data_IF_005517490816
#
_entry.id   IF_005517490816
#
_cell.length_a   1.000
_cell.length_b   1.000
_cell.length_c   1.000
_cell.angle_alpha   90.00
_cell.angle_beta   90.00
_cell.angle_gamma   90.00
#
_symmetry.space_group_name_H-M   'P 1'
#
loop_
_entity.id
_entity.type
_entity.pdbx_description
1 polymer ?
#
# COMPACT_ATOMS: atom_id res chain seq x y z
N UNK A 1 33.59 -12.61 -1.25
CA UNK A 1 33.17 -11.95 -0.27
C UNK A 1 32.03 -13.00 0.60
N UNK A 2 31.86 -13.17 1.92
CA UNK A 2 31.34 -13.88 2.87
C UNK A 2 29.89 -13.35 3.26
N UNK A 3 28.81 -13.71 2.68
CA UNK A 3 27.66 -13.53 3.02
C UNK A 3 26.92 -14.33 4.22
N UNK A 4 26.66 -13.81 5.75
CA UNK A 4 25.88 -14.71 6.38
C UNK A 4 24.26 -13.74 6.17
N UNK A 5 23.55 -14.79 5.62
CA UNK A 5 21.96 -14.44 6.11
C UNK A 5 21.25 -14.77 7.38
N UNK A 6 20.82 -14.11 8.28
CA UNK A 6 20.06 -14.71 9.05
C UNK A 6 18.37 -13.74 9.70
N UNK A 7 17.92 -14.90 8.70
CA UNK A 7 16.21 -15.00 8.95
C UNK A 7 15.59 -14.68 10.32
N UNK A 8 14.41 -14.16 10.37
CA UNK A 8 13.70 -13.79 11.75
C UNK A 8 14.89 -13.42 12.38
N UNK A 9 15.50 -12.17 12.42
CA UNK A 9 16.46 -11.53 13.08
C UNK A 9 15.51 -9.84 13.00
N UNK A 10 14.72 -9.59 13.73
CA UNK A 10 14.23 -8.19 13.94
C UNK A 10 14.87 -6.88 14.38
N UNK A 11 15.69 -6.41 13.77
CA UNK A 11 16.44 -5.13 14.25
C UNK A 11 15.62 -3.97 15.01
N UNK A 12 15.53 -3.76 16.37
CA UNK A 12 14.95 -2.60 16.65
C UNK A 12 15.01 -1.64 17.27
N UNK A 13 16.61 -1.53 17.29
CA UNK A 13 17.46 -0.10 17.00
C UNK A 13 19.20 -0.80 16.77
N UNK A 14 19.49 0.54 15.86
CA UNK A 14 20.80 1.03 15.73
C UNK A 14 21.57 2.23 16.42
N UNK A 15 22.59 1.51 16.94
CA UNK A 15 23.17 2.77 17.88
C UNK A 15 25.08 2.69 17.35
N UNK A 16 25.11 4.40 16.96
CA UNK A 16 26.52 4.39 17.00
C UNK A 16 27.89 4.14 17.77
N UNK A 17 28.48 3.25 17.15
CA UNK A 17 29.43 2.63 18.18
C UNK A 17 30.82 3.38 18.42
N UNK A 18 30.66 4.77 18.40
CA UNK A 18 32.02 5.37 17.67
C UNK A 18 32.99 5.11 16.67
N UNK A 19 33.62 5.53 16.78
CA UNK A 19 34.55 4.94 15.09
C UNK A 19 34.56 3.58 15.07
N UNK A 20 34.41 2.92 15.47
CA UNK A 20 34.16 1.67 15.15
C UNK A 20 32.74 0.90 14.54
N UNK A 21 31.67 2.02 13.92
CA UNK A 21 30.78 1.46 12.88
C UNK A 21 29.75 1.48 13.70
N UNK A 22 28.46 0.64 13.91
CA UNK A 22 27.32 0.71 14.17
C UNK A 22 27.15 -0.64 14.83
N UNK A 23 26.30 -0.45 15.84
CA UNK A 23 25.95 -1.77 16.63
C UNK A 23 24.38 -2.19 16.74
N UNK A 24 24.11 -2.81 15.71
CA UNK A 24 22.49 -3.37 15.35
C UNK A 24 22.20 -4.41 16.74
N UNK A 25 21.09 -3.68 17.54
CA UNK A 25 20.52 -4.89 18.42
C UNK A 25 18.96 -5.10 17.60
N UNK A 26 19.05 -6.53 18.17
CA UNK A 26 17.83 -7.39 17.47
C UNK A 26 17.47 -8.49 18.62
N UNK A 27 16.10 -8.69 17.57
CA UNK A 27 15.63 -10.08 18.51
C UNK A 27 15.39 -11.31 17.25
N UNK A 28 15.94 -12.21 17.95
CA UNK A 28 16.50 -13.90 16.91
C UNK A 28 15.42 -14.81 17.59
N UNK A 29 14.97 -15.11 16.45
CA UNK A 29 13.77 -16.23 16.58
C UNK A 29 12.53 -15.90 16.04
N UNK A 30 11.34 -17.13 16.59
CA UNK A 30 10.38 -16.35 16.77
C UNK A 30 9.47 -16.81 17.50
N UNK A 31 8.43 -16.14 18.19
CA UNK A 31 7.72 -16.52 19.36
C UNK A 31 7.04 -17.87 19.54
N UNK A 32 7.47 -18.43 20.45
CA UNK A 32 7.92 -17.62 21.98
C UNK A 32 9.56 -17.68 22.44
N UNK A 33 10.04 -18.25 21.83
CA UNK A 33 11.43 -18.78 21.87
C UNK A 33 12.33 -17.86 21.20
N UNK A 34 12.04 -16.61 20.89
CA UNK A 34 13.03 -15.28 21.09
C UNK A 34 14.35 -14.94 22.01
N UNK A 35 15.09 -14.97 21.15
CA UNK A 35 16.17 -14.24 21.79
C UNK A 35 16.97 -13.16 21.88
N UNK A 36 17.70 -12.21 22.65
CA UNK A 36 18.18 -11.38 22.27
C UNK A 36 19.97 -11.01 21.45
N UNK A 37 19.99 -10.61 20.11
CA UNK A 37 20.80 -10.65 19.54
C UNK A 37 21.52 -9.23 19.49
N UNK A 38 22.97 -9.08 18.98
CA UNK A 38 23.96 -7.67 18.85
C UNK A 38 24.86 -8.30 18.12
N UNK A 39 24.78 -7.26 16.80
CA UNK A 39 25.66 -7.43 15.63
C UNK A 39 26.70 -6.63 15.59
N UNK A 40 27.52 -6.24 15.18
CA UNK A 40 28.54 -5.11 14.49
C UNK A 40 28.67 -4.57 13.18
N UNK A 41 28.49 -3.44 12.56
CA UNK A 41 28.45 -3.33 11.16
C UNK A 41 29.57 -1.92 11.07
N UNK A 42 30.65 -1.87 10.44
CA UNK A 42 30.96 -0.78 9.91
C UNK A 42 29.96 0.04 9.07
N UNK A 43 29.17 -0.25 8.63
CA UNK A 43 28.42 0.26 7.57
C UNK A 43 26.73 -0.67 7.31
N UNK A 44 25.95 0.42 7.49
CA UNK A 44 24.31 0.14 7.60
C UNK A 44 23.85 0.63 6.31
N UNK A 45 22.97 -0.37 5.98
CA UNK A 45 22.13 -0.51 4.68
C UNK A 45 20.59 -0.35 4.93
N UNK A 46 19.47 0.71 5.35
CA UNK A 46 18.48 0.53 5.62
C UNK A 46 17.63 0.30 4.09
N UNK A 47 17.10 -0.52 4.02
CA UNK A 47 16.30 -1.32 3.12
C UNK A 47 15.06 -1.82 3.70
N UNK A 48 14.73 -1.73 4.70
CA UNK A 48 13.09 -2.31 5.22
C UNK A 48 11.89 -2.05 4.73
N UNK A 49 11.85 -1.72 3.52
CA UNK A 49 10.65 -1.89 2.51
C UNK A 49 10.12 -0.50 3.16
N UNK A 50 8.25 -1.07 2.67
CA UNK A 50 7.46 0.74 3.02
C UNK A 50 6.50 -0.24 3.34
N UNK A 51 5.26 0.64 4.15
CA UNK A 51 4.35 -0.20 4.67
C UNK A 51 3.10 0.97 4.07
N UNK A 52 1.82 0.20 4.70
CA UNK A 52 0.47 0.66 3.96
C UNK A 52 0.27 1.63 4.98
N UNK A 53 -0.16 2.84 5.08
CA UNK A 53 -0.37 3.81 5.74
C UNK A 53 -2.04 3.55 5.90
N UNK A 54 -2.72 3.25 7.01
CA UNK A 54 -4.23 3.52 7.22
C UNK A 54 -4.52 4.69 7.75
N UNK A 55 -5.60 5.64 6.97
CA UNK A 55 -5.99 6.76 7.67
C UNK A 55 -7.24 6.65 8.52
N UNK A 56 -7.57 6.66 9.88
CA UNK A 56 -8.78 6.55 10.60
C UNK A 56 -10.09 7.46 9.64
N UNK A 57 -11.23 6.64 9.75
CA UNK A 57 -12.37 7.56 9.16
C UNK A 57 -13.62 6.33 9.65
N UNK A 58 -14.69 7.47 10.25
CA UNK A 58 -15.67 6.29 10.57
C UNK A 58 -16.03 5.39 9.68
N UNK A 59 -16.11 3.71 10.28
CA UNK A 59 -16.54 2.87 9.95
C UNK A 59 -15.30 2.34 9.31
N UNK A 60 -13.86 2.41 9.77
CA UNK A 60 -12.66 2.26 8.83
C UNK A 60 -12.11 0.67 9.89
N UNK A 61 -12.92 0.58 10.65
CA UNK A 61 -12.50 -0.89 11.50
C UNK A 61 -13.59 -1.85 11.28
N UNK A 62 -14.46 -1.35 10.44
CA UNK A 62 -15.68 -2.84 10.28
C UNK A 62 -15.40 -3.90 8.75
N UNK A 63 -16.11 -4.89 9.38
CA UNK A 63 -15.27 -6.52 8.59
C UNK A 63 -15.86 -5.94 6.94
N UNK A 64 -15.18 -5.56 6.43
CA UNK A 64 -14.73 -5.96 5.02
C UNK A 64 -14.31 -4.48 4.36
N UNK A 65 -13.63 -3.73 5.60
CA UNK A 65 -12.77 -2.88 5.08
C UNK A 65 -11.48 -3.37 5.38
N UNK A 66 -10.12 -3.67 4.25
CA UNK A 66 -9.22 -4.21 4.61
C UNK A 66 -8.60 -3.27 3.36
N UNK A 67 -7.06 -3.09 4.64
CA UNK A 67 -5.79 -2.77 3.78
C UNK A 67 -5.40 -3.26 2.30
N UNK A 68 -4.65 -2.36 1.18
CA UNK A 68 -4.68 -2.45 -0.08
C UNK A 68 -3.76 -4.04 -0.25
N UNK A 69 -3.15 -3.99 0.80
CA UNK A 69 -1.79 -4.81 0.98
C UNK A 69 -2.37 -6.45 1.23
N UNK A 70 -3.16 -6.20 2.36
CA UNK A 70 -4.29 -7.29 2.99
C UNK A 70 -4.83 -7.77 1.16
N UNK A 71 -5.51 -7.31 0.98
CA UNK A 71 -6.56 -7.61 0.01
C UNK A 71 -6.15 -8.60 -0.77
N UNK A 72 -4.41 -7.99 -1.65
CA UNK A 72 -3.51 -8.55 -2.60
C UNK A 72 -2.81 -9.97 -1.61
N UNK A 73 -2.79 -10.26 -0.45
CA UNK A 73 -2.57 -11.20 0.41
C UNK A 73 -3.44 -11.89 0.29
N UNK A 74 -5.12 -11.85 0.40
CA UNK A 74 -5.79 -12.73 0.57
C UNK A 74 -5.80 -13.73 -1.23
N UNK A 75 -5.58 -12.46 -2.08
CA UNK A 75 -5.69 -12.90 -3.41
C UNK A 75 -5.22 -13.82 -4.07
N UNK A 76 -3.48 -13.61 -3.28
CA UNK A 76 -2.30 -14.33 -4.05
C UNK A 76 -2.30 -15.77 -2.75
N UNK A 77 -2.34 -15.46 -1.92
CA UNK A 77 -1.83 -16.82 -0.75
C UNK A 77 -3.40 -17.64 -0.59
N UNK A 78 -4.32 -17.27 -1.03
CA UNK A 78 -5.93 -18.54 -0.90
C UNK A 78 -6.31 -18.24 -1.23
N UNK A 79 -6.26 -17.59 -2.62
CA UNK A 79 -7.18 -17.30 -3.53
C UNK A 79 -8.89 -16.87 -3.31
N UNK A 80 -9.36 -16.27 -2.40
CA UNK A 80 -10.37 -15.69 -1.65
C UNK A 80 -10.19 -14.44 -2.05
N UNK A 81 -11.15 -13.90 -2.81
CA UNK A 81 -12.02 -12.64 -2.61
C UNK A 81 -12.28 -11.78 -1.56
N UNK A 82 -12.07 -11.09 -1.24
CA UNK A 82 -12.39 -10.23 0.08
C UNK A 82 -14.08 -9.82 -0.19
N UNK A 83 -14.39 -9.87 -1.34
CA UNK A 83 -16.12 -9.85 -1.54
C UNK A 83 -16.20 -9.43 -2.66
N UNK A 84 -17.01 -10.08 -3.44
CA UNK A 84 -17.73 -10.17 -4.32
C UNK A 84 -18.18 -8.88 -5.26
N UNK A 85 -18.02 -7.13 -4.59
CA UNK A 85 -18.18 -5.94 -4.82
C UNK A 85 -17.29 -5.47 -4.19
N UNK A 86 -16.05 -4.76 -4.76
CA UNK A 86 -15.29 -4.08 -3.65
C UNK A 86 -14.96 -2.88 -4.46
N UNK A 87 -15.11 -1.86 -3.83
CA UNK A 87 -14.59 -0.55 -4.09
C UNK A 87 -12.98 -0.53 -3.46
N UNK A 88 -12.09 0.06 -4.20
CA UNK A 88 -10.53 0.14 -3.97
C UNK A 88 -10.90 1.77 -4.21
N UNK A 89 -9.62 2.01 -2.56
CA UNK A 89 -10.04 3.39 -2.31
C UNK A 89 -9.01 3.75 -1.84
N UNK A 90 -8.13 5.15 -1.54
CA UNK A 90 -6.81 5.90 -1.12
C UNK A 90 -6.08 6.56 -1.83
N UNK A 91 -4.70 6.50 -2.09
CA UNK A 91 -3.94 7.41 -2.64
C UNK A 91 -2.38 6.61 -3.31
N UNK A 92 -2.78 6.81 -4.78
CA UNK A 92 -1.16 6.12 -5.23
C UNK A 92 -1.63 4.86 -6.28
N UNK A 93 -0.46 4.87 -7.36
CA UNK A 93 -0.49 3.69 -8.14
C UNK A 93 -0.61 2.44 -8.01
N UNK A 94 -0.57 1.75 -6.08
CA UNK A 94 -1.11 0.86 -5.93
C UNK A 94 -2.52 0.81 -5.95
N UNK A 95 -3.46 1.74 -5.91
CA UNK A 95 -4.93 1.51 -5.87
C UNK A 95 -4.86 0.50 -7.61
N UNK A 96 -4.21 0.40 -8.69
CA UNK A 96 -5.18 0.71 -9.90
C UNK A 96 -4.29 -1.26 -10.13
N UNK A 97 -2.83 -1.59 -9.00
CA UNK A 97 -2.63 -2.65 -9.09
C UNK A 97 -4.00 -3.51 -8.53
N UNK A 98 -4.19 -3.23 -7.03
CA UNK A 98 -5.25 -4.06 -6.43
C UNK A 98 -6.74 -4.18 -7.31
N UNK A 99 -7.00 -3.12 -7.82
CA UNK A 99 -8.15 -2.74 -8.42
C UNK A 99 -8.12 -3.85 -10.17
N UNK A 100 -7.22 -4.10 -10.65
CA UNK A 100 -6.98 -5.03 -11.70
C UNK A 100 -6.88 -6.19 -11.37
N UNK A 101 -6.08 -6.52 -10.19
CA UNK A 101 -5.53 -7.52 -9.51
C UNK A 101 -7.33 -8.67 -8.87
N UNK A 102 -8.20 -7.52 -8.76
CA UNK A 102 -9.59 -8.31 -8.11
C UNK A 102 -10.48 -8.34 -9.01
N UNK A 103 -10.34 -7.27 -10.03
CA UNK A 103 -11.42 -7.68 -11.80
C UNK A 103 -10.68 -8.78 -12.23
N UNK A 104 -9.64 -8.98 -12.66
CA UNK A 104 -8.82 -9.94 -13.00
C UNK A 104 -9.59 -11.44 -12.44
N UNK A 105 -9.38 -11.65 -11.14
CA UNK A 105 -10.48 -12.54 -10.55
C UNK A 105 -11.82 -12.63 -10.44
N UNK A 106 -12.51 -11.98 -10.86
CA UNK A 106 -13.74 -12.08 -11.64
C UNK A 106 -14.68 -11.05 -9.89
N UNK A 107 -13.69 -10.28 -9.00
CA UNK A 107 -14.73 -9.30 -8.64
C UNK A 107 -15.37 -7.93 -8.91
N UNK A 108 -16.39 -7.76 -8.67
CA UNK A 108 -16.94 -6.10 -9.29
C UNK A 108 -16.09 -5.13 -8.65
N UNK A 109 -15.90 -4.44 -9.44
CA UNK A 109 -14.79 -3.24 -8.98
C UNK A 109 -15.73 -1.86 -9.74
N UNK A 110 -16.57 -1.78 -9.28
CA UNK A 110 -17.42 -0.50 -9.35
C UNK A 110 -16.71 0.61 -9.91
N UNK A 111 -16.14 1.06 -8.34
CA UNK A 111 -14.65 2.63 -8.50
C UNK A 111 -13.26 2.27 -7.55
N UNK A 112 -12.55 2.94 -8.51
CA UNK A 112 -11.25 3.01 -7.60
C UNK A 112 -12.17 4.73 -7.14
N UNK A 113 -10.93 5.15 -5.76
CA UNK A 113 -11.45 6.35 -5.43
C UNK A 113 -9.65 6.80 -5.35
N UNK A 114 -9.71 7.90 -6.19
CA UNK A 114 -8.01 8.02 -5.41
C UNK A 114 -8.17 9.78 -4.88
N UNK A 115 -7.57 9.88 -4.00
CA UNK A 115 -7.67 11.43 -2.99
C UNK A 115 -7.26 11.97 -3.79
N UNK A 116 -5.84 11.90 -4.55
CA UNK A 116 -5.12 12.36 -5.23
C UNK A 116 -6.08 13.15 -6.80
N UNK A 117 -5.00 14.29 -7.57
CA UNK A 117 -5.12 14.33 -9.16
C UNK A 117 -3.88 13.24 -9.15
N UNK A 118 -4.01 12.61 -10.68
CA UNK A 118 -3.09 12.29 -11.30
C UNK A 118 -2.06 13.33 -11.65
N UNK A 119 -2.49 14.22 -11.86
CA UNK A 119 -1.37 15.61 -12.07
C UNK A 119 -0.60 15.84 -11.48
N UNK A 120 -0.74 15.17 -9.97
CA UNK A 120 -0.13 15.10 -8.57
C UNK A 120 1.45 14.26 -9.14
N UNK A 121 1.07 13.27 -9.83
CA UNK A 121 1.93 12.45 -10.22
C UNK A 121 2.91 12.81 -11.62
N UNK A 122 2.96 13.96 -12.02
CA UNK A 122 3.58 14.67 -13.25
C UNK A 122 5.52 14.55 -12.82
N UNK A 123 5.53 15.29 -11.87
CA UNK A 123 7.23 15.25 -11.12
C UNK A 123 7.72 14.18 -11.29
N UNK A 124 6.84 12.84 -11.09
CA UNK A 124 7.85 12.19 -11.37
C UNK A 124 7.81 11.34 -12.69
N UNK A 125 7.55 12.04 -13.70
CA UNK A 125 7.59 11.26 -14.95
C UNK A 125 8.69 11.12 -15.64
N UNK A 126 9.26 11.61 -15.60
CA UNK A 126 11.05 11.45 -15.47
C UNK A 126 11.53 9.65 -14.90
N UNK A 127 11.27 9.46 -13.94
CA UNK A 127 11.67 8.28 -12.75
C UNK A 127 10.67 7.33 -14.14
N UNK A 128 9.67 7.33 -14.78
CA UNK A 128 8.51 6.46 -14.85
C UNK A 128 9.23 6.27 -16.57
N UNK A 129 10.09 7.34 -16.92
CA UNK A 129 10.79 6.86 -18.44
C UNK A 129 12.08 6.04 -18.16
N UNK A 130 12.78 6.05 -17.01
CA UNK A 130 14.43 5.23 -16.38
C UNK A 130 13.32 3.60 -15.98
N UNK A 131 12.12 3.73 -16.07
CA UNK A 131 11.81 2.67 -15.98
C UNK A 131 10.79 1.71 -16.82
N UNK A 132 11.01 1.44 -17.98
CA UNK A 132 9.81 1.26 -19.13
C UNK A 132 8.65 0.33 -19.13
N UNK A 133 8.92 -0.76 -17.90
CA UNK A 133 8.50 -2.26 -17.22
C UNK A 133 7.22 -1.42 -16.24
N UNK A 134 7.35 -0.21 -15.65
CA UNK A 134 6.43 0.28 -14.69
C UNK A 134 5.16 0.98 -15.46
N UNK A 135 5.51 1.60 -17.32
CA UNK A 135 4.95 1.88 -17.58
C UNK A 135 3.93 0.96 -18.44
N UNK A 136 4.68 0.29 -18.59
CA UNK A 136 4.06 -0.96 -19.07
C UNK A 136 2.79 -2.10 -18.28
N UNK A 137 3.57 -1.64 -17.18
CA UNK A 137 2.78 -2.70 -15.83
C UNK A 137 1.53 -1.59 -15.86
N UNK A 138 1.53 -0.50 -16.04
CA UNK A 138 0.71 0.88 -15.72
C UNK A 138 -0.56 0.96 -16.98
N UNK A 139 0.15 0.70 -17.61
CA UNK A 139 -0.76 0.39 -19.18
C UNK A 139 -1.89 -0.65 -19.36
N UNK A 140 -1.16 -1.71 -18.31
CA UNK A 140 -1.95 -3.18 -18.36
C UNK A 140 -3.08 -3.39 -17.48
N UNK A 141 -2.51 -2.19 -16.24
CA UNK A 141 -3.52 -1.91 -14.97
C UNK A 141 -4.76 -1.21 -16.08
N UNK A 142 -4.21 -0.10 -16.45
CA UNK A 142 -5.39 0.56 -17.05
C UNK A 142 -6.04 0.23 -18.18
N UNK A 143 -5.45 -0.85 -19.15
CA UNK A 143 -6.77 -1.37 -19.87
C UNK A 143 -7.38 -2.73 -19.29
N UNK A 144 -7.40 -3.12 -17.82
CA UNK A 144 -7.89 -3.98 -16.91
C UNK A 144 -8.66 -3.59 -16.80
N UNK A 145 -9.16 -2.42 -16.06
CA UNK A 145 -9.99 -1.35 -15.71
C UNK A 145 -11.13 -1.02 -16.65
N UNK A 146 -9.93 -0.45 -18.10
CA UNK A 146 -11.20 -0.21 -19.00
C UNK A 146 -12.29 -1.54 -19.34
N UNK A 147 -11.73 -2.73 -19.50
CA UNK A 147 -12.36 -3.65 -19.76
C UNK A 147 -13.30 -4.38 -19.20
N UNK A 148 -12.94 -3.73 -17.41
CA UNK A 148 -13.88 -4.60 -16.51
C UNK A 148 -14.56 -2.69 -16.32
N UNK A 149 -14.78 -1.98 -16.66
CA UNK A 149 -15.92 -0.78 -16.69
C UNK A 149 -15.42 -0.14 -15.42
N UNK A 150 -14.47 -0.13 -14.92
CA UNK A 150 -14.28 -0.13 -13.43
C UNK A 150 -13.87 1.90 -13.92
N UNK A 151 -15.04 2.71 -12.81
CA UNK A 151 -14.43 4.57 -12.90
C UNK A 151 -13.48 4.57 -12.04
N UNK A 152 -12.45 5.52 -12.12
CA UNK A 152 -11.30 6.08 -12.18
C UNK A 152 -12.08 7.18 -11.70
N UNK A 153 -12.22 7.43 -9.69
CA UNK A 153 -12.65 8.81 -9.13
C UNK A 153 -11.58 9.47 -8.61
N UNK A 154 -11.01 10.33 -9.24
CA UNK A 154 -9.78 11.05 -8.81
C UNK A 154 -9.91 12.26 -7.87
N UNK A 155 -9.45 12.52 -7.20
CA UNK A 155 -9.87 14.04 -6.23
C UNK A 155 -10.93 13.80 -5.16
N UNK A 156 -10.79 12.06 -5.21
CA UNK A 156 -12.06 11.82 -3.84
C UNK A 156 -12.08 11.17 -3.07
N UNK A 157 -12.19 11.03 -1.74
CA UNK A 157 -11.79 10.46 -0.26
C UNK A 157 -13.12 9.22 0.04
N UNK A 158 -12.65 8.39 0.40
CA UNK A 158 -13.59 7.66 1.42
C UNK A 158 -13.60 8.65 2.66
N UNK A 159 -15.03 9.13 3.33
CA UNK A 159 -14.90 9.81 4.52
C UNK A 159 -15.86 9.08 5.35
N UNK A 160 -16.83 8.08 5.04
CA UNK A 160 -17.45 7.20 6.04
C UNK A 160 -17.42 5.88 4.93
N UNK A 161 -17.88 4.96 6.05
CA UNK A 161 -18.12 3.63 5.72
C UNK A 161 -19.34 3.26 6.97
N UNK A 162 -20.48 2.97 6.54
CA UNK A 162 -21.94 2.54 7.08
C UNK A 162 -22.06 0.59 6.90
N UNK A 163 -22.78 0.13 7.33
CA UNK A 163 -23.42 -1.20 7.28
C UNK A 163 -23.13 -1.95 7.93
N UNK A 164 -23.75 -3.13 8.62
CA UNK A 164 -23.23 -4.40 9.68
C UNK A 164 -23.05 -5.82 8.80
N UNK A 165 -23.57 -6.02 7.67
CA UNK A 165 -23.27 -7.14 7.08
C UNK A 165 -22.86 -6.72 6.00
N UNK A 166 -22.92 -6.09 5.25
CA UNK A 166 -22.67 -5.17 3.75
C UNK A 166 -22.07 -3.93 3.43
N UNK A 167 -21.11 -3.14 3.72
CA UNK A 167 -20.55 -2.22 3.30
C UNK A 167 -20.68 -1.24 2.48
N UNK A 168 -21.67 0.00 2.93
CA UNK A 168 -21.54 0.88 2.46
C UNK A 168 -20.86 1.96 2.23
N UNK A 169 -20.56 2.67 1.39
CA UNK A 169 -19.42 3.63 1.54
C UNK A 169 -19.71 4.93 0.66
N UNK A 170 -19.03 6.13 1.58
CA UNK A 170 -19.90 7.50 1.61
C UNK A 170 -18.44 8.09 1.00
N UNK A 171 -18.48 8.99 -0.17
CA UNK A 171 -17.10 8.92 -0.43
C UNK A 171 -17.54 10.95 -0.66
N UNK A 172 -16.48 11.97 -0.27
CA UNK A 172 -16.75 13.52 -0.17
C UNK A 172 -16.02 14.02 -1.30
N UNK A 173 -16.76 14.63 -2.33
CA UNK A 173 -15.74 15.46 -3.38
C UNK A 173 -14.95 16.92 -2.15
N UNK A 174 -13.70 17.13 -3.22
CA UNK A 174 -13.19 18.37 -1.88
C UNK A 174 -13.66 19.82 -2.19
N UNK A 175 -14.01 20.11 -1.15
CA UNK A 175 -14.51 21.66 -1.59
C UNK A 175 -13.68 22.47 -2.15
N UNK A 176 -14.29 23.23 -3.27
CA UNK A 176 -13.90 23.73 -3.88
C UNK A 176 -13.20 25.21 -3.01
N UNK A 177 -11.50 24.99 -3.53
CA UNK A 177 -10.88 26.12 -3.00
C UNK A 177 -11.74 27.08 -3.05
N UNK A 178 -12.25 27.79 -2.08
CA UNK A 178 -12.43 29.58 -1.94
C UNK A 178 -11.26 29.97 -1.67
N UNK A 179 -10.69 30.50 -3.29
CA UNK A 179 -9.55 31.30 -2.70
C UNK A 179 -9.69 32.41 -1.89
N UNK A 180 -9.05 32.76 -0.63
CA UNK A 180 -8.90 33.61 0.44
C UNK A 180 -8.34 34.83 -0.79
N UNK A 181 -9.32 36.51 -0.85
CA UNK A 181 -8.74 37.20 -1.50
C UNK A 181 -7.46 37.34 -0.66
N UNK A 182 -6.61 38.49 -1.08
CA UNK A 182 -4.91 38.52 -0.67
C UNK A 182 -5.49 39.45 0.52
#
# INVERSE_FOLDING_TARGET
>A
GRITYLPAHHVWTVDPAGDQGWTLHAVAGHAPDETPATLRARHVLLATGAYERQLPFPGWTLPGVVGAGGAQAMLKNNLVLPGRRVVVAGSGPLLLAVAGSLAAAGATVPAVVEAAAYTAYAPQAPALHRNPAKLVEGAVYGGTLLRHGVRLLTRHAVTEVQGTTRVEVFFRHPPRRRLAPP
#
